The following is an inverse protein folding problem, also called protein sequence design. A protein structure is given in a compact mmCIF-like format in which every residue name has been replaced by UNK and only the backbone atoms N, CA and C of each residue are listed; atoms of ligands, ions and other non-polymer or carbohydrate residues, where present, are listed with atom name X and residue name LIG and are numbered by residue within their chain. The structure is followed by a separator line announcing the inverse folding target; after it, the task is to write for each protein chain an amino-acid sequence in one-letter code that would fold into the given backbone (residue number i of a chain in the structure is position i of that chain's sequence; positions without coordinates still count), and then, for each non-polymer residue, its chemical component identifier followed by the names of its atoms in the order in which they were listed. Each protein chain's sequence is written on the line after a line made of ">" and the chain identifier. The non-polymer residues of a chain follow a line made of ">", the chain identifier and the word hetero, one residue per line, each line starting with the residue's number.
data_IF_516980132802
#
_entry.id   IF_516980132802
#
_cell.length_a   1.000
_cell.length_b   1.000
_cell.length_c   1.000
_cell.angle_alpha   90.00
_cell.angle_beta   90.00
_cell.angle_gamma   90.00
#
_symmetry.space_group_name_H-M   'P 1'
#
loop_
_entity.id
_entity.type
_entity.pdbx_description
1 polymer ?
#
# COMPACT_ATOMS: atom_id res chain seq x y z
N UNK A 1 18.82 10.36 34.54
CA UNK A 1 18.23 9.80 35.15
C UNK A 1 17.54 8.65 34.17
N UNK A 2 17.50 7.52 34.65
CA UNK A 2 17.76 6.19 34.06
C UNK A 2 15.93 6.15 34.52
N UNK A 3 15.15 5.93 33.36
CA UNK A 3 13.86 5.05 33.22
C UNK A 3 13.67 4.12 33.55
N UNK A 4 14.71 2.92 33.78
CA UNK A 4 14.79 1.41 33.55
C UNK A 4 15.04 1.51 34.68
N UNK A 5 15.48 2.03 35.94
CA UNK A 5 15.41 1.10 37.28
C UNK A 5 14.45 0.70 37.67
N UNK A 6 14.61 -0.65 37.60
CA UNK A 6 13.51 -1.75 38.14
C UNK A 6 12.90 -1.44 39.40
N UNK A 7 12.31 -0.96 39.30
CA UNK A 7 10.73 -0.58 40.33
C UNK A 7 10.84 -2.40 41.02
N UNK A 8 10.66 -2.06 42.07
CA UNK A 8 10.31 -3.17 43.05
C UNK A 8 9.15 -3.20 43.66
N UNK A 9 7.99 -2.44 43.16
CA UNK A 9 7.18 -2.26 43.81
C UNK A 9 6.22 -2.79 42.52
N UNK A 10 6.70 -3.33 41.73
CA UNK A 10 5.90 -3.69 39.82
C UNK A 10 6.05 -5.24 39.91
N UNK A 11 5.25 -5.54 39.29
CA UNK A 11 5.45 -7.40 39.28
C UNK A 11 6.13 -8.06 37.84
N UNK A 12 6.04 -9.13 37.55
CA UNK A 12 6.95 -9.48 36.51
C UNK A 12 5.99 -9.10 35.38
N UNK A 13 4.79 -9.02 34.93
CA UNK A 13 3.82 -9.00 33.93
C UNK A 13 4.09 -7.54 33.54
N UNK A 14 4.19 -6.60 34.58
CA UNK A 14 4.28 -5.63 34.41
C UNK A 14 5.80 -4.84 33.46
N UNK A 15 6.66 -5.66 34.16
CA UNK A 15 8.25 -5.41 33.88
C UNK A 15 7.56 -5.68 31.85
N UNK A 16 7.07 -6.77 31.42
CA UNK A 16 6.32 -7.12 30.22
C UNK A 16 5.98 -6.30 29.63
N UNK A 17 5.55 -5.53 29.88
CA UNK A 17 4.18 -3.84 28.92
C UNK A 17 5.78 -3.11 29.22
N UNK A 18 6.83 -2.83 30.04
CA UNK A 18 7.66 -2.01 30.18
C UNK A 18 8.51 -2.77 28.67
N UNK A 19 8.66 -3.55 28.00
CA UNK A 19 9.12 -3.80 27.18
C UNK A 19 8.47 -3.77 25.97
N UNK A 20 6.86 -4.24 25.96
CA UNK A 20 5.95 -3.82 25.10
C UNK A 20 6.41 -2.60 24.71
N UNK A 21 5.98 -1.66 25.55
CA UNK A 21 6.13 -0.13 25.62
C UNK A 21 7.40 0.37 24.78
N UNK A 22 8.63 0.16 24.90
CA UNK A 22 10.13 0.31 24.26
C UNK A 22 9.94 -1.07 23.17
N UNK A 23 9.04 -1.75 23.08
CA UNK A 23 8.86 -2.24 21.76
C UNK A 23 8.57 -1.50 20.10
N UNK A 24 7.24 -1.09 20.74
CA UNK A 24 6.15 -0.08 20.03
C UNK A 24 6.80 1.37 19.80
N UNK A 25 8.04 1.79 20.95
CA UNK A 25 8.59 3.12 20.45
C UNK A 25 9.80 2.48 19.64
N UNK A 26 10.19 1.59 19.71
CA UNK A 26 11.54 1.35 18.97
C UNK A 26 10.66 0.80 17.57
N UNK A 27 10.06 0.45 17.24
CA UNK A 27 9.19 -0.09 16.39
C UNK A 27 8.71 1.23 15.45
N UNK A 28 7.92 1.91 16.37
CA UNK A 28 7.13 3.78 15.51
C UNK A 28 8.68 4.10 14.92
N UNK A 29 10.02 4.21 16.16
CA UNK A 29 11.40 5.14 14.89
C UNK A 29 11.21 4.70 14.17
N UNK A 30 11.75 3.17 14.06
CA UNK A 30 11.66 2.33 12.69
C UNK A 30 10.38 2.58 11.54
N UNK A 31 9.81 2.84 11.59
CA UNK A 31 8.70 3.28 10.87
C UNK A 31 9.23 4.52 10.31
N UNK A 32 8.88 5.29 11.38
CA UNK A 32 9.36 6.81 10.94
C UNK A 32 11.13 7.02 10.10
N UNK A 33 12.02 6.23 10.50
CA UNK A 33 12.73 6.30 9.66
C UNK A 33 13.22 5.74 8.05
N UNK A 34 12.41 4.80 7.70
CA UNK A 34 12.51 3.50 6.54
C UNK A 34 12.32 4.54 5.52
N UNK A 35 11.26 5.73 5.35
CA UNK A 35 10.99 6.28 4.16
C UNK A 35 12.38 7.10 4.22
N UNK A 36 13.20 7.53 5.43
CA UNK A 36 14.33 8.58 5.10
C UNK A 36 15.46 7.23 4.41
N UNK A 37 15.20 6.30 4.34
CA UNK A 37 16.27 5.19 3.66
C UNK A 37 16.60 5.60 2.29
N UNK A 38 17.73 5.65 1.39
CA UNK A 38 18.01 6.39 -0.09
C UNK A 38 17.68 5.29 -0.66
N UNK A 39 16.49 3.96 -0.37
CA UNK A 39 16.10 3.29 -1.21
C UNK A 39 14.81 4.10 -1.90
N UNK A 40 13.98 4.87 -0.89
CA UNK A 40 12.66 5.31 -0.64
C UNK A 40 13.04 6.75 -1.21
N UNK A 41 13.50 7.59 -0.93
CA UNK A 41 13.72 8.85 -1.46
C UNK A 41 14.51 8.72 -3.31
N UNK A 42 14.35 7.86 -3.87
CA UNK A 42 14.82 7.72 -5.39
C UNK A 42 13.55 7.31 -6.21
N UNK A 43 12.06 7.21 -5.10
CA UNK A 43 11.07 6.68 -5.55
C UNK A 43 10.27 8.10 -5.48
N UNK A 44 9.97 8.45 -4.12
CA UNK A 44 9.68 9.88 -4.09
C UNK A 44 9.88 10.95 -4.68
N UNK A 45 11.29 11.19 -4.98
CA UNK A 45 11.70 12.30 -6.06
C UNK A 45 11.65 11.79 -7.31
N UNK A 46 10.77 11.33 -7.78
CA UNK A 46 10.76 10.98 -9.77
C UNK A 46 10.27 11.83 -10.15
N UNK A 47 10.52 12.74 -10.91
CA UNK A 47 10.37 14.35 -11.13
C UNK A 47 9.14 14.38 -11.72
N UNK A 48 7.64 14.59 -10.98
CA UNK A 48 6.33 14.63 -11.52
C UNK A 48 5.74 15.90 -10.65
N UNK A 49 6.68 16.86 -9.96
CA UNK A 49 6.33 17.78 -9.29
C UNK A 49 7.09 19.04 -9.78
N UNK A 50 6.71 19.16 -11.38
CA UNK A 50 6.90 20.65 -11.77
C UNK A 50 5.92 21.19 -11.08
N UNK A 51 6.17 22.22 -10.67
CA UNK A 51 5.45 23.22 -10.47
C UNK A 51 4.60 23.67 -11.15
N UNK A 52 2.87 24.16 -10.91
CA UNK A 52 1.91 24.88 -11.58
C UNK A 52 3.13 26.00 -12.36
N UNK A 53 3.41 26.02 -13.59
CA UNK A 53 3.54 26.69 -14.51
C UNK A 53 2.15 27.40 -15.37
N UNK A 54 2.14 28.41 -15.28
CA UNK A 54 1.23 28.83 -15.58
C UNK A 54 1.09 28.66 -17.29
N UNK A 55 -0.27 28.15 -18.56
CA UNK A 55 -0.54 28.07 -19.87
C UNK A 55 0.18 29.16 -20.38
N UNK A 56 1.74 29.28 -20.66
CA UNK A 56 2.44 30.10 -21.43
C UNK A 56 1.75 29.86 -22.51
N UNK A 57 0.43 30.61 -23.04
CA UNK A 57 -0.36 30.48 -24.50
C UNK A 57 0.64 30.52 -25.49
N UNK A 58 1.74 29.89 -25.94
CA UNK A 58 2.34 29.69 -27.24
C UNK A 58 1.09 29.42 -28.20
N UNK A 59 1.00 30.35 -28.96
CA UNK A 59 0.53 30.32 -30.37
C UNK A 59 1.44 29.60 -31.03
N UNK A 60 0.56 28.61 -31.63
CA UNK A 60 0.90 27.93 -32.75
C UNK A 60 0.73 28.69 -34.05
N UNK A 61 0.88 29.27 -34.70
CA UNK A 61 0.99 29.72 -35.95
C UNK A 61 0.08 28.11 -36.65
N UNK A 62 -1.07 28.45 -37.87
CA UNK A 62 -1.62 27.44 -38.40
C UNK A 62 -0.81 26.72 -39.07
N UNK A 63 -0.10 26.06 -38.73
CA UNK A 63 0.43 24.81 -40.36
C UNK A 63 -0.25 24.59 -41.06
N UNK A 64 -0.36 25.56 -42.11
CA UNK A 64 -0.90 24.99 -43.18
C UNK A 64 -1.11 24.07 -43.63
N UNK A 65 -2.32 23.46 -44.01
CA UNK A 65 -2.61 22.14 -43.75
C UNK A 65 -2.45 21.30 -45.47
N UNK A 66 -0.87 21.20 -45.95
CA UNK A 66 -0.51 20.50 -46.87
C UNK A 66 -1.84 18.82 -46.51
N UNK A 67 -2.69 19.41 -47.48
CA UNK A 67 -3.11 17.76 -47.50
C UNK A 67 -2.11 17.02 -48.47
N UNK A 68 -1.66 15.59 -47.43
CA UNK A 68 -1.23 14.72 -48.48
C UNK A 68 -2.33 13.96 -48.51
N UNK A 69 -1.65 13.70 -50.23
CA UNK A 69 -3.38 12.66 -50.50
C UNK A 69 -3.16 11.35 -49.89
N UNK A 70 -4.37 11.17 -49.93
CA UNK A 70 -4.11 9.65 -48.71
C UNK A 70 -3.42 8.59 -50.04
N UNK A 71 -2.78 7.64 -49.73
CA UNK A 71 -2.11 6.53 -50.70
C UNK A 71 -2.76 5.10 -50.08
N UNK A 72 -3.29 4.64 -51.21
CA UNK A 72 -3.12 3.00 -51.19
C UNK A 72 -2.40 2.11 -51.26
N UNK A 73 -2.89 0.91 -51.17
CA UNK A 73 -1.48 -0.16 -51.81
C UNK A 73 -2.81 -1.13 -52.11
N UNK A 74 -2.19 -1.58 -53.37
CA UNK A 74 -2.85 -3.00 -53.94
C UNK A 74 -2.49 -4.05 -53.74
N UNK A 75 -3.57 -5.14 -53.82
CA UNK A 75 -3.23 -6.41 -53.47
C UNK A 75 -4.10 -7.40 -54.41
N UNK A 76 -3.11 -7.87 -55.72
CA UNK A 76 -3.40 -8.25 -56.61
C UNK A 76 -3.53 -9.84 -57.02
N UNK A 77 -4.67 -10.36 -57.20
CA UNK A 77 -4.49 -11.93 -57.48
C UNK A 77 -3.76 -12.35 -58.24
N UNK A 78 -2.48 -12.83 -58.16
CA UNK A 78 -1.38 -12.81 -59.51
C UNK A 78 -1.65 -14.72 -59.35
N UNK A 79 -1.29 -14.91 -60.90
CA UNK A 79 -1.22 -16.25 -61.33
C UNK A 79 -0.16 -17.34 -60.90
N UNK A 80 -0.55 -18.17 -59.99
CA UNK A 80 0.81 -19.55 -59.49
C UNK A 80 2.22 -19.28 -60.49
N UNK A 81 1.93 -19.16 -62.03
CA UNK A 81 3.39 -19.32 -62.36
C UNK A 81 4.38 -17.51 -62.38
N UNK A 82 3.57 -16.87 -61.84
CA UNK A 82 4.47 -15.62 -61.54
C UNK A 82 5.40 -15.40 -60.16
N UNK A 83 6.32 -14.88 -60.56
CA UNK A 83 7.60 -14.93 -59.96
C UNK A 83 7.38 -13.57 -58.65
N UNK A 84 7.81 -13.74 -57.91
CA UNK A 84 7.93 -12.60 -56.80
C UNK A 84 7.97 -11.33 -57.49
N UNK A 85 9.03 -11.58 -58.50
CA UNK A 85 9.06 -9.93 -59.49
C UNK A 85 8.37 -9.33 -59.77
N UNK A 86 7.43 -10.21 -60.64
CA UNK A 86 6.08 -10.53 -61.30
C UNK A 86 4.88 -9.66 -60.51
N UNK A 87 4.88 -10.48 -59.53
CA UNK A 87 3.72 -10.28 -58.31
C UNK A 87 4.39 -8.56 -57.63
N UNK A 88 5.12 -8.02 -57.54
CA UNK A 88 5.59 -6.97 -57.09
C UNK A 88 5.74 -5.86 -57.99
N UNK A 89 6.02 -6.37 -59.10
CA UNK A 89 5.53 -5.57 -60.20
C UNK A 89 4.03 -5.18 -60.67
N UNK A 90 3.20 -5.96 -60.48
CA UNK A 90 1.45 -6.09 -60.59
C UNK A 90 1.15 -5.11 -59.81
N UNK A 91 1.64 -5.68 -57.99
CA UNK A 91 0.76 -4.18 -57.53
C UNK A 91 0.97 -3.06 -57.73
N UNK A 92 2.40 -2.95 -57.76
CA UNK A 92 3.01 -1.66 -58.21
C UNK A 92 2.60 -0.76 -59.45
N UNK A 93 2.28 -1.00 -60.42
CA UNK A 93 1.85 -0.82 -61.89
C UNK A 93 0.18 -0.44 -61.47
N UNK A 94 -0.56 -1.35 -60.44
CA UNK A 94 -1.52 -1.23 -60.26
C UNK A 94 -1.98 -0.46 -58.95
N UNK A 95 -1.49 -0.51 -58.03
CA UNK A 95 -1.00 1.01 -57.19
C UNK A 95 -0.99 2.23 -57.73
N UNK A 96 0.26 2.25 -58.53
CA UNK A 96 0.06 3.56 -59.25
C UNK A 96 -0.92 3.92 -59.97
N UNK A 97 -2.11 3.40 -61.01
CA UNK A 97 -2.44 3.62 -61.60
C UNK A 97 -3.67 4.32 -61.14
N UNK A 98 -4.34 3.53 -59.49
CA UNK A 98 -5.69 3.88 -58.96
C UNK A 98 -5.07 4.93 -58.50
N UNK A 99 -3.89 5.27 -57.63
CA UNK A 99 -3.31 6.27 -56.92
C UNK A 99 -3.14 7.86 -57.77
N UNK A 100 -2.83 7.84 -59.41
CA UNK A 100 -2.74 8.29 -60.31
C UNK A 100 -3.91 9.18 -60.83
N UNK A 101 -5.03 8.42 -60.99
CA UNK A 101 -6.56 8.48 -61.10
C UNK A 101 -7.29 9.30 -60.18
N UNK A 102 -7.01 8.65 -58.37
CA UNK A 102 -7.40 9.12 -57.75
C UNK A 102 -7.17 10.74 -57.56
N UNK A 103 -5.55 11.20 -57.76
CA UNK A 103 -4.87 12.24 -57.64
C UNK A 103 -5.59 13.40 -58.62
N UNK A 104 -6.79 12.98 -59.39
CA UNK A 104 -7.16 13.96 -60.94
C UNK A 104 -6.40 13.78 -61.98
N UNK A 105 -5.42 12.33 -62.00
CA UNK A 105 -5.08 12.06 -63.40
C UNK A 105 -6.48 11.40 -64.22
N UNK A 106 -5.60 11.92 -66.03
CA UNK A 106 -6.96 10.75 -66.45
C UNK A 106 -7.12 9.23 -66.76
N UNK A 107 -7.74 8.61 -66.44
CA UNK A 107 -7.90 7.16 -66.48
C UNK A 107 -7.31 6.63 -67.98
N UNK A 108 -7.52 7.39 -68.73
CA UNK A 108 -6.75 6.95 -70.33
C UNK A 108 -5.00 7.00 -70.54
N UNK A 109 -4.23 8.03 -69.22
CA UNK A 109 -2.98 7.82 -69.63
C UNK A 109 -2.53 7.07 -68.34
N UNK A 110 -3.06 6.58 -67.33
CA UNK A 110 -2.73 5.45 -66.05
C UNK A 110 -1.86 4.33 -67.02
N UNK A 111 -0.94 4.36 -65.55
CA UNK A 111 -0.38 2.97 -66.22
C UNK A 111 -0.54 2.03 -66.50
N UNK A 112 -2.29 1.37 -65.95
CA UNK A 112 -3.07 0.40 -66.14
C UNK A 112 -4.31 0.87 -65.70
N UNK A 113 -5.11 0.17 -67.05
CA UNK A 113 -6.61 0.43 -67.16
C UNK A 113 -7.12 -0.37 -66.16
N UNK A 114 -8.02 0.75 -64.99
CA UNK A 114 -8.52 0.18 -63.46
C UNK A 114 -10.29 0.06 -64.03
N UNK A 115 -10.95 -1.27 -63.71
CA UNK A 115 -12.10 -1.25 -64.31
C UNK A 115 -13.48 -2.60 -63.05
N UNK A 116 -14.04 -1.97 -63.13
CA UNK A 116 -15.13 -2.38 -61.76
C UNK A 116 -15.81 -3.97 -62.18
N UNK A 117 -16.00 -4.99 -61.39
CA UNK A 117 -16.75 -6.16 -61.53
C UNK A 117 -17.80 -6.18 -63.14
N UNK A 118 -17.39 -7.10 -63.79
CA UNK A 118 -17.99 -7.44 -64.84
C UNK A 118 -19.05 -8.27 -64.44
N UNK A 119 -20.46 -7.96 -64.61
CA UNK A 119 -21.49 -9.20 -64.59
C UNK A 119 -21.66 -9.57 -65.99
N UNK A 120 -22.33 -10.79 -65.75
CA UNK A 120 -22.26 -11.57 -66.88
C UNK A 120 -22.99 -11.52 -67.86
N UNK A 121 -22.78 -10.92 -69.19
CA UNK A 121 -23.74 -10.41 -70.24
C UNK A 121 -23.42 -8.98 -70.72
N UNK A 122 -22.75 -7.99 -70.03
CA UNK A 122 -22.79 -6.41 -70.32
C UNK A 122 -22.00 -6.63 -71.31
N UNK A 123 -22.15 -5.07 -71.97
CA UNK A 123 -20.98 -4.43 -72.55
C UNK A 123 -19.41 -4.15 -72.42
N UNK A 124 -18.36 -3.69 -72.80
CA UNK A 124 -17.37 -3.19 -72.46
C UNK A 124 -17.69 -2.33 -71.24
N UNK A 125 -17.03 -2.50 -70.41
CA UNK A 125 -16.76 -2.15 -68.86
C UNK A 125 -16.42 -0.22 -68.87
N UNK A 126 -16.77 0.55 -68.54
CA UNK A 126 -16.59 1.84 -67.93
C UNK A 126 -15.33 2.01 -67.58
N UNK A 127 -14.51 2.42 -68.18
CA UNK A 127 -13.27 2.84 -67.59
C UNK A 127 -13.69 3.56 -65.59
N UNK A 128 -12.93 2.73 -64.87
CA UNK A 128 -13.04 4.09 -63.65
C UNK A 128 -12.28 4.93 -63.96
N UNK A 129 -13.12 5.93 -63.68
CA UNK A 129 -12.91 7.98 -63.69
C UNK A 129 -12.97 8.18 -62.53
N UNK A 130 -12.48 9.78 -62.60
CA UNK A 130 -12.96 10.43 -61.66
C UNK A 130 -14.36 11.11 -61.41
N UNK A 131 -15.14 10.75 -62.40
CA UNK A 131 -16.90 10.85 -62.25
C UNK A 131 -17.19 10.02 -60.92
N UNK A 132 -16.64 9.10 -60.96
CA UNK A 132 -16.97 7.78 -59.85
C UNK A 132 -16.61 8.19 -58.12
N UNK A 133 -15.77 8.98 -58.03
CA UNK A 133 -15.38 9.42 -56.80
C UNK A 133 -15.90 10.62 -56.69
N UNK A 134 -16.08 11.47 -57.52
CA UNK A 134 -17.30 13.07 -57.52
C UNK A 134 -18.02 12.69 -56.69
N UNK A 135 -18.69 11.73 -56.15
CA UNK A 135 -20.37 11.84 -55.51
C UNK A 135 -19.80 12.24 -53.97
N UNK A 136 -20.37 13.27 -53.99
CA UNK A 136 -20.75 14.45 -52.91
C UNK A 136 -21.49 13.44 -51.46
N UNK A 137 -21.65 12.27 -51.99
CA UNK A 137 -21.97 10.99 -50.52
C UNK A 137 -20.34 10.63 -50.19
N UNK A 138 -19.48 10.54 -50.47
CA UNK A 138 -18.03 10.33 -50.22
C UNK A 138 -17.35 11.19 -49.31
N UNK A 139 -17.38 12.66 -49.75
CA UNK A 139 -16.42 13.49 -48.93
C UNK A 139 -16.88 13.13 -47.41
N UNK A 140 -18.77 13.51 -47.31
CA UNK A 140 -19.41 13.65 -46.30
C UNK A 140 -19.03 12.76 -45.21
N UNK A 141 -19.15 11.07 -45.60
CA UNK A 141 -19.02 9.99 -44.40
C UNK A 141 -17.46 9.99 -44.41
N UNK A 142 -16.32 10.54 -45.00
CA UNK A 142 -14.99 10.98 -44.47
C UNK A 142 -14.81 11.70 -43.58
N UNK A 143 -15.21 12.90 -43.40
CA UNK A 143 -15.69 13.82 -42.58
C UNK A 143 -15.93 13.64 -41.34
N UNK A 144 -17.44 12.92 -41.40
CA UNK A 144 -18.07 12.08 -40.49
C UNK A 144 -16.97 11.23 -39.28
N UNK A 145 -16.82 10.60 -40.31
CA UNK A 145 -15.70 9.43 -39.95
C UNK A 145 -14.69 9.42 -39.01
N UNK A 146 -13.85 10.91 -39.98
CA UNK A 146 -12.95 11.52 -39.14
C UNK A 146 -13.27 12.78 -37.60
N UNK A 147 -14.53 12.91 -37.69
CA UNK A 147 -15.10 13.46 -36.86
C UNK A 147 -15.42 12.21 -35.25
N UNK A 148 -16.19 11.15 -35.74
CA UNK A 148 -16.28 10.25 -35.02
C UNK A 148 -14.52 9.41 -34.39
N UNK A 149 -13.73 9.42 -35.31
CA UNK A 149 -12.20 8.87 -34.92
C UNK A 149 -11.75 9.82 -33.82
N UNK A 150 -12.27 10.72 -34.21
CA UNK A 150 -11.70 12.72 -33.31
C UNK A 150 -12.76 12.25 -31.90
N UNK A 151 -13.42 11.71 -31.79
CA UNK A 151 -14.47 11.39 -30.46
C UNK A 151 -14.23 10.54 -29.56
N UNK A 152 -13.78 9.49 -30.46
CA UNK A 152 -13.07 8.38 -29.96
C UNK A 152 -11.90 8.76 -29.09
N UNK A 153 -10.97 9.24 -29.64
CA UNK A 153 -9.37 9.60 -28.95
C UNK A 153 -9.68 10.56 -28.31
N UNK A 154 -10.56 11.86 -27.88
CA UNK A 154 -10.90 12.34 -27.13
C UNK A 154 -11.39 11.60 -25.74
N UNK A 155 -12.50 10.44 -26.51
CA UNK A 155 -12.95 9.63 -25.26
C UNK A 155 -11.90 8.94 -24.36
N UNK A 156 -11.24 8.28 -25.13
CA UNK A 156 -9.94 7.49 -24.70
C UNK A 156 -8.86 8.35 -23.57
N UNK A 157 -8.58 9.35 -24.06
CA UNK A 157 -7.65 10.26 -23.68
C UNK A 157 -8.28 10.92 -22.04
N UNK A 158 -9.57 11.36 -22.25
CA UNK A 158 -10.74 11.38 -21.30
C UNK A 158 -10.44 10.30 -20.17
N UNK A 159 -10.60 9.41 -20.26
CA UNK A 159 -10.82 7.90 -19.78
C UNK A 159 -9.36 7.63 -18.94
N UNK A 160 -8.22 7.78 -19.84
CA UNK A 160 -6.80 7.44 -19.48
C UNK A 160 -5.98 8.68 -18.21
N UNK A 161 -6.44 9.79 -18.41
CA UNK A 161 -6.22 10.86 -17.34
C UNK A 161 -7.18 10.72 -16.57
N UNK A 162 -8.07 10.69 -16.33
CA UNK A 162 -9.40 9.95 -15.14
C UNK A 162 -8.66 8.75 -14.65
N UNK A 163 -7.59 7.48 -15.01
CA UNK A 163 -7.30 6.72 -14.59
C UNK A 163 -6.13 7.28 -13.80
N UNK A 164 -5.38 8.56 -14.69
CA UNK A 164 -4.15 8.84 -13.74
C UNK A 164 -4.43 9.36 -12.88
N UNK A 165 -5.42 10.17 -12.56
CA UNK A 165 -5.73 10.80 -11.47
C UNK A 165 -6.33 10.10 -10.40
N UNK A 166 -6.74 9.11 -10.79
CA UNK A 166 -7.22 7.99 -9.60
C UNK A 166 -6.03 7.40 -9.18
N UNK A 167 -5.00 7.34 -9.69
CA UNK A 167 -3.81 6.03 -9.23
C UNK A 167 -3.10 7.16 -8.56
N UNK A 168 -2.44 8.60 -8.90
CA UNK A 168 -2.23 9.94 -8.27
C UNK A 168 -2.84 9.97 -7.05
N UNK A 169 -3.93 9.91 -6.62
CA UNK A 169 -4.87 9.77 -5.52
C UNK A 169 -4.36 8.62 -4.57
N UNK A 170 -4.73 7.44 -4.78
CA UNK A 170 -4.46 6.58 -3.99
C UNK A 170 -2.92 6.14 -3.98
N UNK A 171 -1.97 7.20 -4.61
CA UNK A 171 -0.44 6.78 -4.37
C UNK A 171 -0.12 8.06 -3.20
N UNK A 172 -0.76 9.13 -3.29
CA UNK A 172 -1.05 10.22 -1.95
C UNK A 172 -1.24 9.62 -0.98
N UNK A 173 -2.96 9.04 -1.31
CA UNK A 173 -3.33 8.33 0.23
C UNK A 173 -2.51 6.86 0.71
N UNK A 174 -2.05 6.44 0.04
CA UNK A 174 -0.71 5.44 0.45
C UNK A 174 0.32 5.90 1.57
N UNK A 175 1.11 6.78 0.87
CA UNK A 175 1.96 7.99 1.37
C UNK A 175 1.72 8.34 2.49
N UNK A 176 0.50 8.93 2.22
CA UNK A 176 -0.15 9.47 3.90
C UNK A 176 -0.38 8.65 5.05
N UNK A 177 -0.44 7.57 4.55
CA UNK A 177 -0.55 6.47 5.46
C UNK A 177 0.48 5.82 6.00
N UNK A 178 1.71 5.80 5.03
CA UNK A 178 2.91 4.75 5.32
C UNK A 178 3.62 6.19 6.28
N UNK A 179 3.72 7.11 5.77
CA UNK A 179 4.77 8.08 6.46
C UNK A 179 3.98 9.04 7.40
N UNK A 180 2.81 8.71 7.98
CA UNK A 180 1.99 9.80 8.72
C UNK A 180 1.35 9.02 9.89
N UNK A 181 0.35 8.06 9.05
CA UNK A 181 -0.50 7.86 9.66
C UNK A 181 0.23 6.76 11.11
N UNK A 182 0.85 5.37 10.11
CA UNK A 182 1.55 4.48 10.97
C UNK A 182 2.28 4.60 11.70
N UNK A 183 3.56 5.70 11.61
CA UNK A 183 4.37 5.66 12.63
C UNK A 183 3.79 6.29 13.85
N UNK A 184 2.70 7.09 13.81
CA UNK A 184 2.08 8.46 14.32
C UNK A 184 1.11 7.30 15.24
N UNK A 185 0.34 6.21 14.37
CA UNK A 185 -0.51 5.35 15.58
C UNK A 185 0.28 4.57 16.44
N UNK A 186 1.69 3.76 16.07
CA UNK A 186 1.86 2.94 16.84
C UNK A 186 2.66 3.86 17.55
N UNK A 187 3.39 5.26 17.81
CA UNK A 187 3.33 5.99 18.58
C UNK A 187 2.74 6.27 20.16
N UNK A 188 1.14 6.44 19.23
CA UNK A 188 0.32 7.02 20.81
C UNK A 188 -0.05 5.74 20.94
N UNK A 189 -0.06 4.37 19.89
CA UNK A 189 -0.29 3.24 21.02
C UNK A 189 0.90 3.13 22.19
N UNK A 190 2.13 3.03 21.79
CA UNK A 190 2.83 3.26 22.88
C UNK A 190 2.79 4.15 23.99
N UNK A 191 2.25 5.55 23.65
CA UNK A 191 1.91 6.23 24.99
C UNK A 191 1.06 5.73 26.14
N UNK A 192 -0.39 5.75 25.25
CA UNK A 192 -1.49 4.71 25.86
C UNK A 192 -1.27 4.14 26.84
N UNK A 193 0.22 2.88 26.45
CA UNK A 193 -0.05 1.83 27.23
C UNK A 193 1.40 2.26 28.77
N UNK A 194 2.05 3.24 28.15
CA UNK A 194 2.38 3.95 29.61
C UNK A 194 1.96 4.40 30.09
N UNK A 195 0.69 4.95 29.97
CA UNK A 195 0.10 5.73 30.52
C UNK A 195 -0.64 5.44 32.15
N UNK A 196 -1.02 4.07 32.15
CA UNK A 196 -1.61 3.84 33.40
C UNK A 196 -0.61 3.55 34.44
N UNK A 197 1.12 3.44 34.04
CA UNK A 197 2.73 3.31 35.09
C UNK A 197 2.54 4.60 35.52
N UNK A 198 2.35 5.82 34.42
CA UNK A 198 3.05 7.29 34.92
C UNK A 198 1.63 7.54 36.19
N UNK A 199 0.04 7.32 35.37
CA UNK A 199 -1.22 7.65 36.92
C UNK A 199 -0.62 6.51 38.22
N UNK A 200 0.03 5.74 37.98
CA UNK A 200 0.26 4.61 39.41
C UNK A 200 1.72 5.42 40.19
N UNK A 201 2.69 6.15 39.52
CA UNK A 201 3.59 6.55 39.90
C UNK A 201 3.24 7.80 40.31
N UNK A 202 2.30 8.50 40.16
CA UNK A 202 1.71 10.00 40.35
C UNK A 202 1.12 9.98 41.76
N UNK A 203 -0.38 8.76 41.64
CA UNK A 203 -1.08 8.46 42.89
C UNK A 203 -0.58 7.84 43.76
N UNK A 204 0.85 7.52 43.37
CA UNK A 204 1.51 6.45 44.99
C UNK A 204 1.95 7.50 45.67
N UNK A 205 2.69 8.37 44.83
CA UNK A 205 3.33 9.72 45.45
C UNK A 205 2.18 10.57 45.89
N UNK A 206 1.12 10.76 45.21
CA UNK A 206 0.75 11.94 46.21
C UNK A 206 -0.76 11.40 47.27
N UNK A 207 -1.07 9.81 47.09
CA UNK A 207 -2.07 9.57 47.83
C UNK A 207 -1.97 8.59 48.68
N UNK A 208 -1.06 7.70 48.22
CA UNK A 208 -0.22 6.32 49.40
C UNK A 208 0.47 6.92 50.31
N UNK A 209 0.00 6.54 51.61
CA UNK A 209 0.64 6.99 52.72
C UNK A 209 1.94 5.64 53.23
N UNK A 210 1.93 4.48 51.78
CA UNK A 210 3.72 3.84 51.73
C UNK A 210 4.00 3.99 50.60
N UNK A 211 5.36 4.53 50.38
CA UNK A 211 5.83 4.42 49.17
C UNK A 211 6.48 3.14 49.11
N UNK A 212 5.68 2.03 48.33
CA UNK A 212 5.90 0.47 48.22
C UNK A 212 7.58 0.63 47.96
N UNK A 213 7.52 1.40 46.69
CA UNK A 213 9.11 0.49 45.63
C UNK A 213 10.29 1.31 46.62
N UNK A 214 9.76 2.57 47.54
CA UNK A 214 10.99 3.13 48.08
C UNK A 214 11.21 1.90 49.59
N UNK A 215 10.52 1.36 49.86
CA UNK A 215 10.28 0.58 51.07
C UNK A 215 10.74 -0.92 50.70
N UNK A 216 10.28 -1.10 49.44
CA UNK A 216 10.99 -2.80 49.12
C UNK A 216 12.55 -2.54 48.67
N UNK A 217 12.70 -1.24 48.09
CA UNK A 217 14.36 -0.69 47.59
C UNK A 217 15.33 -0.88 49.08
N UNK A 218 14.72 0.05 49.65
CA UNK A 218 15.15 0.03 51.23
C UNK A 218 15.61 -1.46 51.99
N UNK A 219 14.47 -1.98 51.96
CA UNK A 219 14.76 -3.66 52.68
C UNK A 219 15.70 -4.21 51.73
N UNK A 220 15.60 -3.80 49.84
CA UNK A 220 16.20 -5.12 49.38
C UNK A 220 17.78 -4.63 49.72
N UNK A 221 18.37 -3.07 49.77
CA UNK A 221 19.88 -2.63 50.15
C UNK A 221 20.25 -2.90 51.71
N UNK A 222 18.88 -3.10 52.25
CA UNK A 222 19.12 -3.44 53.84
C UNK A 222 19.73 -4.42 53.76
N UNK A 223 19.33 -5.49 52.90
CA UNK A 223 19.44 -7.03 52.89
C UNK A 223 21.34 -7.21 52.97
N UNK A 224 22.08 -5.93 52.64
CA UNK A 224 23.51 -6.10 52.19
C UNK A 224 24.01 -5.68 53.56
N UNK A 225 23.61 -5.54 54.53
CA UNK A 225 23.89 -4.32 55.76
C UNK A 225 24.14 -6.05 56.78
N UNK A 226 25.58 -5.95 57.74
CA UNK A 226 25.80 -6.84 58.77
C UNK A 226 24.16 -6.99 59.58
N UNK A 227 24.31 -8.42 60.54
CA UNK A 227 23.16 -8.95 60.53
C UNK A 227 22.10 -8.13 61.62
N UNK A 228 23.01 -7.61 62.35
CA UNK A 228 22.11 -6.45 63.65
C UNK A 228 21.00 -5.12 63.04
N UNK A 229 22.25 -4.87 61.80
CA UNK A 229 21.36 -3.41 61.20
C UNK A 229 20.63 -3.16 59.99
N UNK A 230 20.65 -4.88 59.52
CA UNK A 230 19.77 -5.15 58.91
C UNK A 230 18.37 -5.32 59.34
N UNK A 231 18.73 -6.52 60.63
CA UNK A 231 17.50 -6.84 61.74
C UNK A 231 16.73 -5.24 62.17
N UNK A 232 17.36 -4.75 62.48
CA UNK A 232 16.91 -3.40 63.06
C UNK A 232 16.13 -2.37 61.56
N UNK A 233 17.20 -2.11 61.00
CA UNK A 233 16.17 -1.44 59.72
C UNK A 233 14.81 -2.29 59.25
N UNK A 234 15.17 -3.45 59.47
CA UNK A 234 13.78 -4.68 58.72
C UNK A 234 12.72 -4.25 59.82
N UNK A 235 12.84 -4.05 61.23
CA UNK A 235 12.02 -3.57 62.00
C UNK A 235 11.39 -2.32 62.27
N UNK A 236 11.94 -1.51 61.34
CA UNK A 236 11.77 0.42 61.40
C UNK A 236 11.32 0.42 59.92
N UNK A 237 11.44 -0.29 59.18
CA UNK A 237 10.11 -0.35 58.07
C UNK A 237 9.18 -1.02 58.25
N UNK A 238 9.27 -2.10 59.02
CA UNK A 238 8.07 -2.90 59.15
C UNK A 238 7.17 -2.11 59.89
N UNK A 239 7.53 -1.04 60.94
CA UNK A 239 6.80 -0.19 62.10
C UNK A 239 6.59 0.44 61.21
N UNK A 240 6.67 1.36 60.30
CA UNK A 240 6.38 2.49 59.66
C UNK A 240 5.44 2.16 58.84
N UNK A 241 5.89 1.21 57.85
CA UNK A 241 4.73 0.39 56.81
C UNK A 241 3.09 0.38 57.52
N UNK A 242 3.50 -0.72 58.99
CA UNK A 242 1.94 -0.34 59.40
C UNK A 242 1.23 0.47 60.02
N UNK A 243 2.43 1.95 61.08
CA UNK A 243 1.57 3.23 61.20
C UNK A 243 0.65 3.45 59.92
N UNK A 244 1.44 3.69 58.72
CA UNK A 244 1.15 4.26 57.72
C UNK A 244 -0.16 3.66 57.21
N UNK A 245 -0.32 1.94 57.18
CA UNK A 245 -1.23 1.36 57.12
C UNK A 245 -2.68 1.43 57.52
N UNK A 246 -2.58 1.79 59.02
CA UNK A 246 -3.15 2.00 59.86
C UNK A 246 -4.27 3.10 59.77
N UNK A 247 -3.32 3.91 59.01
CA UNK A 247 -3.92 5.41 58.64
C UNK A 247 -4.78 5.15 57.72
N UNK A 248 -4.59 4.60 56.67
CA UNK A 248 -5.47 4.31 55.56
C UNK A 248 -5.42 2.69 54.98
N UNK A 249 -6.30 1.55 55.27
CA UNK A 249 -5.68 0.20 55.45
C UNK A 249 -6.40 -0.52 53.81
N UNK A 250 -6.49 0.54 52.62
CA UNK A 250 -6.88 -0.02 51.94
C UNK A 250 -6.16 0.84 50.46
N UNK A 251 -5.67 2.17 50.14
CA UNK A 251 -5.32 3.01 50.00
C UNK A 251 -4.32 2.16 48.59
N UNK A 252 -3.26 1.92 49.20
CA UNK A 252 -2.27 1.37 48.45
C UNK A 252 -2.70 0.11 47.37
N UNK A 253 -3.45 -0.66 48.23
CA UNK A 253 -3.97 -2.13 47.70
C UNK A 253 -5.05 -1.79 46.01
N UNK A 254 -5.88 -0.68 47.02
CA UNK A 254 -7.06 -0.28 46.02
C UNK A 254 -6.37 0.46 44.42
N UNK A 255 -5.39 1.23 44.82
CA UNK A 255 -4.65 1.99 43.72
C UNK A 255 -3.96 0.85 42.50
N UNK A 256 -3.24 -0.10 43.32
CA UNK A 256 -2.50 -1.24 42.64
C UNK A 256 -3.35 -1.96 41.82
N UNK A 257 -4.60 -2.11 42.04
CA UNK A 257 -5.57 -3.15 41.70
C UNK A 257 -6.38 -1.87 40.43
N UNK A 258 -6.61 -0.49 40.36
CA UNK A 258 -7.01 -0.47 39.71
C UNK A 258 -5.89 -0.23 39.07
N UNK A 259 -4.30 0.42 38.72
CA UNK A 259 -3.58 0.07 37.79
C UNK A 259 -3.58 -1.28 36.86
N UNK A 260 -3.84 -2.51 37.89
CA UNK A 260 -3.94 -3.56 37.19
C UNK A 260 -5.13 -3.36 35.89
N UNK A 261 -6.34 -2.84 36.68
CA UNK A 261 -7.71 -2.92 35.45
C UNK A 261 -7.57 -2.12 34.37
N UNK A 262 -6.94 -0.66 34.58
CA UNK A 262 -6.36 0.36 33.65
C UNK A 262 -5.45 -0.32 32.99
N UNK A 263 -4.06 -1.42 32.83
CA UNK A 263 -3.70 -1.93 32.21
C UNK A 263 -3.97 -3.02 31.29
N UNK A 264 -4.65 -3.63 31.86
CA UNK A 264 -6.11 -4.47 31.21
C UNK A 264 -6.74 -3.77 30.29
N UNK A 265 -7.53 -2.91 30.30
CA UNK A 265 -8.73 -2.15 29.79
C UNK A 265 -7.35 -1.46 28.83
N UNK A 266 -6.15 -0.47 28.82
CA UNK A 266 -5.57 -0.15 27.61
C UNK A 266 -5.15 -0.94 27.04
N UNK A 267 -4.49 -2.00 27.08
CA UNK A 267 -4.14 -3.17 26.00
C UNK A 267 -5.06 -3.75 25.44
N UNK A 268 -6.49 -3.67 26.11
CA UNK A 268 -7.58 -4.77 25.68
C UNK A 268 -8.50 -3.80 24.41
N UNK A 269 -8.16 -2.20 25.03
CA UNK A 269 -8.57 -1.42 24.37
C UNK A 269 -7.79 -0.80 22.36
N UNK A 270 -7.06 -1.31 22.63
CA UNK A 270 -5.66 -0.90 21.58
C UNK A 270 -5.63 -2.41 21.14
N UNK A 271 -5.46 -3.40 21.27
CA UNK A 271 -6.36 -4.56 20.59
C UNK A 271 -7.13 -4.23 19.71
N UNK A 272 -8.10 -3.85 20.05
CA UNK A 272 -9.46 -3.28 19.28
C UNK A 272 -8.89 -2.54 18.40
N UNK A 273 -8.37 -1.20 18.55
CA UNK A 273 -8.29 -0.40 17.67
C UNK A 273 -7.61 -0.75 16.75
N UNK A 274 -6.57 -1.61 16.50
CA UNK A 274 -5.29 -2.15 15.55
C UNK A 274 -6.24 -3.40 14.67
N UNK A 275 -7.26 -3.91 15.64
CA UNK A 275 -8.21 -4.73 14.56
C UNK A 275 -9.01 -4.37 13.86
N UNK A 276 -9.81 -3.48 14.05
CA UNK A 276 -11.06 -2.94 14.04
C UNK A 276 -10.55 -1.66 12.58
N UNK A 277 -9.89 -0.81 12.93
CA UNK A 277 -9.26 0.14 12.23
C UNK A 277 -7.98 0.34 11.31
N UNK A 278 -7.19 -0.03 12.13
CA UNK A 278 -5.38 -0.28 11.25
C UNK A 278 -5.36 -1.51 10.26
N UNK A 279 -5.48 -2.22 10.98
CA UNK A 279 -5.35 -3.39 10.35
C UNK A 279 -6.53 -3.67 8.99
N UNK A 280 -7.78 -3.13 8.84
CA UNK A 280 -8.41 -3.51 7.79
C UNK A 280 -8.00 -2.07 6.49
N UNK A 281 -7.88 -0.85 6.93
CA UNK A 281 -7.38 0.40 5.97
C UNK A 281 -6.34 -0.07 5.82
N UNK A 282 -5.47 -1.33 6.18
CA UNK A 282 -4.22 -1.55 5.42
C UNK A 282 -4.19 -2.59 4.70
N UNK A 283 -5.55 -3.62 4.79
CA UNK A 283 -5.60 -4.13 3.75
C UNK A 283 -6.27 -3.77 2.27
N UNK A 284 -7.49 -2.68 2.42
CA UNK A 284 -8.24 -2.13 2.20
C UNK A 284 -7.28 -1.32 1.13
N UNK A 285 -6.20 -0.26 1.46
CA UNK A 285 -5.29 0.00 0.55
C UNK A 285 -4.41 -0.31 0.01
N UNK A 286 -3.80 -2.61 0.15
CA UNK A 286 -3.48 -3.46 -0.42
C UNK A 286 -4.43 -4.14 -1.51
N UNK A 287 -5.55 -3.82 -1.60
CA UNK A 287 -6.78 -4.25 -2.98
C UNK A 287 -7.04 -3.10 -3.27
N UNK A 288 -6.81 -1.92 -3.03
CA UNK A 288 -7.01 -0.68 -4.09
C UNK A 288 -5.41 -0.98 -5.07
N UNK A 289 -4.41 -0.88 -4.59
CA UNK A 289 -3.56 -0.89 -5.20
C UNK A 289 -3.26 -2.12 -6.03
N UNK A 290 -3.97 -3.00 -5.59
CA UNK A 290 -3.57 -4.49 -6.93
C UNK A 290 -4.84 -4.01 -7.73
N UNK A 291 -5.92 -3.73 -7.64
CA UNK A 291 -6.64 -3.71 -8.31
C UNK A 291 -6.71 -2.50 -9.52
N UNK A 292 -5.75 -1.79 -9.07
CA UNK A 292 -4.96 -0.41 -10.18
C UNK A 292 -3.92 -0.96 -10.93
N UNK A 293 -3.42 -1.38 -10.32
CA UNK A 293 -2.33 -2.31 -11.15
C UNK A 293 -2.68 -3.28 -12.24
N UNK A 294 -3.32 -3.93 -11.93
CA UNK A 294 -4.21 -4.96 -12.85
C UNK A 294 -4.80 -4.00 -14.13
N UNK A 295 -5.64 -3.14 -13.72
CA UNK A 295 -6.27 -2.24 -14.26
C UNK A 295 -5.21 -1.35 -15.32
N UNK A 296 -4.21 -0.77 -14.88
CA UNK A 296 -2.54 -0.29 -15.82
C UNK A 296 -2.23 -1.01 -16.75
N UNK A 297 -2.11 -2.11 -16.46
CA UNK A 297 -1.43 -3.17 -17.08
C UNK A 297 -2.38 -4.28 -18.14
N UNK A 298 -3.91 -3.89 -18.76
CA UNK A 298 -4.59 -4.04 -19.11
C UNK A 298 -4.02 -4.40 -20.42
N UNK A 299 -4.53 -5.60 -21.18
CA UNK A 299 -4.23 -6.48 -22.04
C UNK A 299 -3.23 -5.96 -23.13
N UNK A 300 -2.14 -6.73 -23.58
CA UNK A 300 -0.83 -6.58 -24.63
C UNK A 300 -1.05 -7.73 -25.69
N UNK A 301 -1.56 -8.43 -24.43
CA UNK A 301 -2.07 -10.64 -25.26
C UNK A 301 -3.28 -10.23 -25.84
N UNK A 302 -3.28 -9.66 -26.90
CA UNK A 302 -4.87 -9.83 -28.10
C UNK A 302 -4.27 -11.45 -28.11
N UNK A 303 -5.38 -12.48 -27.05
CA UNK A 303 -5.48 -13.65 -27.60
C UNK A 303 -5.96 -13.62 -29.08
N UNK A 304 -5.21 -13.92 -30.12
CA UNK A 304 -5.12 -14.82 -31.15
C UNK A 304 -5.56 -16.38 -30.69
N UNK A 305 -6.76 -16.32 -29.89
CA UNK A 305 -7.93 -17.70 -30.60
C UNK A 305 -9.43 -17.52 -30.28
N UNK A 306 -10.31 -17.94 -31.08
CA UNK A 306 -11.61 -18.15 -30.74
C UNK A 306 -12.97 -17.07 -31.18
N UNK A 307 -12.78 -16.36 -32.17
CA UNK A 307 -14.29 -16.11 -32.69
C UNK A 307 -14.27 -16.41 -33.97
N UNK A 308 -13.98 -17.60 -34.38
CA UNK A 308 -15.07 -18.09 -35.38
C UNK A 308 -15.94 -18.56 -35.45
N UNK A 309 -17.62 -17.17 -35.60
CA UNK A 309 -18.89 -17.72 -36.04
C UNK A 309 -19.60 -16.82 -36.46
N UNK A 310 -19.41 -15.02 -35.67
CA UNK A 310 -20.73 -14.57 -35.83
C UNK A 310 -19.98 -12.64 -36.19
N UNK A 311 -19.09 -12.37 -37.25
CA UNK A 311 -18.34 -11.56 -37.62
C UNK A 311 -18.64 -11.54 -39.20
N UNK A 312 -20.27 -11.71 -39.54
CA UNK A 312 -20.62 -11.82 -40.82
C UNK A 312 -21.46 -10.54 -41.07
N UNK A 313 -22.05 -9.54 -40.09
CA UNK A 313 -22.75 -8.45 -40.22
C UNK A 313 -22.57 -7.04 -39.90
N UNK A 314 -21.74 -7.25 -39.24
CA UNK A 314 -21.23 -5.30 -38.42
C UNK A 314 -19.90 -4.94 -38.74
N UNK A 315 -19.95 -5.10 -40.41
CA UNK A 315 -18.63 -4.56 -40.88
C UNK A 315 -18.90 -3.96 -42.44
N UNK A 316 -20.06 -3.51 -42.34
CA UNK A 316 -20.06 -2.87 -43.40
C UNK A 316 -20.51 -1.38 -43.12
N UNK A 317 -19.43 -0.15 -43.73
CA UNK A 317 -19.29 1.10 -43.43
C UNK A 317 -18.53 1.45 -42.75
N UNK A 318 -17.21 2.08 -42.80
CA UNK A 318 -15.91 2.19 -42.88
C UNK A 318 -14.68 2.62 -43.63
N UNK A 319 -13.98 3.14 -44.09
CA UNK A 319 -12.66 2.32 -45.23
C UNK A 319 -12.73 1.67 -46.23
N UNK A 320 -14.01 1.60 -46.85
CA UNK A 320 -14.13 0.28 -48.00
C UNK A 320 -12.56 0.04 -48.43
N UNK A 321 -12.19 -1.26 -48.60
CA UNK A 321 -11.29 -1.74 -49.50
C UNK A 321 -11.86 -1.70 -51.05
N UNK A 322 -11.70 -1.10 -51.94
CA UNK A 322 -12.20 -1.47 -53.04
C UNK A 322 -11.20 -1.88 -53.88
N UNK A 323 -12.36 -3.23 -54.79
CA UNK A 323 -12.11 -4.00 -55.44
C UNK A 323 -12.27 -4.13 -57.34
N UNK A 324 -11.26 -4.20 -57.29
CA UNK A 324 -11.37 -3.53 -59.32
C UNK A 324 -10.43 -4.76 -59.73
N UNK A 325 -10.35 -4.21 -61.39
CA UNK A 325 -9.74 -5.64 -62.22
C UNK A 325 -9.01 -4.33 -62.78
N UNK A 326 -7.99 -5.06 -62.86
CA UNK A 326 -6.57 -4.15 -63.36
C UNK A 326 -5.76 -4.77 -64.70
N UNK A 327 -6.04 -4.10 -65.70
CA UNK A 327 -5.66 -4.23 -67.20
C UNK A 327 -4.44 -3.82 -67.50
N UNK A 328 -3.40 -4.42 -67.38
CA UNK A 328 -1.74 -3.64 -67.78
C UNK A 328 -1.11 -4.95 -68.75
N UNK A 329 -0.17 -4.31 -69.75
CA UNK A 329 0.49 -4.91 -70.44
C UNK A 329 2.17 -5.26 -69.84
N UNK A 330 2.45 -6.93 -70.08
CA UNK A 330 3.85 -7.08 -69.38
C UNK A 330 4.72 -7.77 -70.74
N UNK A 331 5.98 -7.00 -70.67
CA UNK A 331 6.61 -7.78 -71.77
C UNK A 331 7.39 -8.99 -71.52
N UNK A 332 7.58 -9.96 -72.01
CA UNK A 332 7.94 -11.73 -71.36
C UNK A 332 8.42 -11.70 -72.65
N UNK A 333 10.56 -11.87 -72.91
CA UNK A 333 10.75 -12.84 -73.87
C UNK A 333 10.89 -12.21 -75.15
N UNK A 334 10.43 -10.58 -75.58
CA UNK A 334 10.46 -10.11 -77.17
C UNK A 334 8.28 -10.12 -77.07
N UNK A 335 7.89 -10.36 -76.10
CA UNK A 335 6.08 -10.93 -76.60
C UNK A 335 5.52 -9.93 -75.60
N UNK A 336 4.63 -9.03 -75.80
CA UNK A 336 4.25 -8.45 -75.48
C UNK A 336 2.33 -9.28 -75.00
N UNK A 337 2.17 -9.55 -73.48
CA UNK A 337 1.44 -10.38 -73.20
C UNK A 337 0.07 -9.30 -72.38
N UNK A 338 -0.83 -9.32 -72.58
CA UNK A 338 -2.29 -8.56 -71.56
C UNK A 338 -2.77 -9.26 -70.32
N UNK A 339 -2.57 -8.43 -69.48
CA UNK A 339 -3.26 -9.57 -67.84
C UNK A 339 -4.01 -8.48 -67.36
N UNK A 340 -5.31 -8.68 -66.81
CA UNK A 340 -6.31 -8.73 -66.21
C UNK A 340 -6.32 -9.14 -64.77
N UNK A 341 -6.02 -8.48 -63.80
CA UNK A 341 -6.02 -8.76 -62.14
C UNK A 341 -7.06 -8.60 -61.57
N UNK A 342 -7.80 -9.14 -60.58
CA UNK A 342 -8.61 -8.47 -59.62
C UNK A 342 -7.88 -8.12 -58.05
N UNK A 343 -8.07 -7.11 -58.24
CA UNK A 343 -6.88 -6.69 -57.04
C UNK A 343 -7.65 -5.70 -55.73
N UNK A 344 -7.43 -5.61 -54.95
CA UNK A 344 -8.00 -5.16 -53.37
C UNK A 344 -7.07 -3.84 -53.27
N UNK A 345 -7.44 -2.62 -53.20
CA UNK A 345 -7.07 -1.29 -52.75
C UNK A 345 -7.26 -1.17 -51.38
N UNK A 346 -6.26 -0.93 -50.25
CA UNK A 346 -6.67 -0.17 -49.29
C UNK A 346 -5.89 0.55 -48.86
N UNK A 347 -6.41 1.64 -47.92
CA UNK A 347 -5.50 2.93 -47.57
C UNK A 347 -4.33 2.42 -46.49
N UNK A 348 -3.72 3.06 -47.13
CA UNK A 348 -2.03 3.28 -45.91
C UNK A 348 -2.64 4.03 -44.84
N UNK A 349 -2.49 3.70 -43.98
CA UNK A 349 -2.74 3.98 -42.70
C UNK A 349 -1.46 4.52 -42.24
N UNK A 350 -0.81 5.36 -42.45
CA UNK A 350 0.37 6.12 -42.18
C UNK A 350 0.62 6.12 -40.75
N UNK A 351 1.05 4.94 -40.08
CA UNK A 351 1.59 5.61 -38.76
C UNK A 351 2.02 7.26 -38.52
N UNK A 352 1.44 7.80 -37.46
CA UNK A 352 1.92 9.37 -37.32
C UNK A 352 3.35 9.41 -37.29
N UNK A 353 4.16 10.36 -37.49
CA UNK A 353 5.65 10.53 -37.95
C UNK A 353 6.06 10.67 -36.29
N UNK A 354 6.87 9.79 -36.32
CA UNK A 354 7.78 9.35 -34.95
C UNK A 354 8.28 10.41 -35.20
N UNK A 355 8.28 11.19 -33.32
CA UNK A 355 9.11 12.80 -33.20
C UNK A 355 10.60 11.95 -33.85
N UNK A 356 11.61 12.94 -34.61
CA UNK A 356 12.66 13.18 -34.07
C UNK A 356 13.81 12.58 -33.04
N UNK A 357 13.84 11.27 -33.10
CA UNK A 357 15.40 10.59 -32.06
C UNK A 357 16.43 11.85 -32.37
N UNK A 358 16.78 12.49 -31.01
CA UNK A 358 18.14 13.42 -31.05
C UNK A 358 19.22 11.88 -30.80
N UNK A 359 19.75 11.82 -31.81
CA UNK A 359 21.25 11.24 -32.07
C UNK A 359 22.39 11.62 -31.03
N UNK A 360 22.03 10.84 -29.92
CA UNK A 360 23.35 10.99 -28.94
C UNK A 360 24.29 9.69 -28.96
N UNK A 361 25.55 10.14 -29.29
CA UNK A 361 26.35 8.81 -29.55
C UNK A 361 26.12 8.41 -28.48
N UNK A 362 26.85 6.67 -28.85
CA UNK A 362 26.45 5.15 -28.44
C UNK A 362 27.24 5.75 -27.29
N UNK A 363 26.97 4.85 -25.89
CA UNK A 363 28.05 4.31 -24.65
C UNK A 363 27.05 3.50 -24.50
N UNK A 364 28.08 2.20 -23.74
CA UNK A 364 27.27 0.94 -24.28
C UNK A 364 25.83 0.70 -22.96
N UNK A 365 25.06 0.04 -23.63
CA UNK A 365 23.83 -0.50 -23.14
C UNK A 365 24.21 -1.62 -21.54
N UNK A 366 23.97 0.05 -20.23
CA UNK A 366 23.33 -0.91 -19.12
C UNK A 366 21.78 -0.89 -19.19
N UNK A 367 21.44 -2.59 -19.30
CA UNK A 367 20.04 -2.98 -19.28
C UNK A 367 19.79 -1.97 -18.00
N UNK A 368 18.92 -1.15 -18.83
CA UNK A 368 17.82 -0.14 -18.02
C UNK A 368 16.94 -1.16 -17.45
N UNK A 369 16.93 -1.40 -16.39
CA UNK A 369 15.53 -2.57 -15.57
C UNK A 369 14.32 -1.70 -15.83
N UNK A 370 12.85 -2.45 -15.98
CA UNK A 370 11.81 -1.66 -15.88
C UNK A 370 11.51 -0.91 -14.73
N UNK A 371 10.58 -0.05 -14.77
CA UNK A 371 10.58 0.78 -13.62
C UNK A 371 9.95 0.09 -12.14
N UNK A 372 9.92 1.07 -10.65
CA UNK A 372 10.32 0.19 -9.77
C UNK A 372 8.80 -0.16 -8.99
N UNK A 373 8.17 -0.20 -9.99
CA UNK A 373 6.64 -0.76 -9.52
C UNK A 373 6.07 -1.94 -8.50
N UNK A 374 7.11 -3.06 -8.43
CA UNK A 374 6.92 -3.67 -7.58
C UNK A 374 7.29 -3.40 -6.09
N UNK A 375 8.15 -2.00 -5.75
CA UNK A 375 8.53 -1.87 -4.59
C UNK A 375 6.78 -1.53 -3.95
N UNK A 376 5.76 -0.69 -4.42
CA UNK A 376 5.40 -0.30 -3.65
C UNK A 376 4.22 -1.40 -2.59
N UNK A 377 4.06 -2.93 -4.13
CA UNK A 377 3.02 -3.90 -3.31
C UNK A 377 4.07 -4.22 -2.16
N UNK A 378 5.38 -4.60 -2.02
CA UNK A 378 6.29 -4.65 -1.06
C UNK A 378 5.63 -4.17 0.51
N UNK A 379 6.01 -2.66 0.25
CA UNK A 379 5.89 -1.84 1.22
C UNK A 379 4.73 -2.07 1.68
N UNK A 380 3.37 -2.22 1.41
CA UNK A 380 2.04 -2.75 1.91
C UNK A 380 1.98 -4.03 2.95
N UNK A 381 2.71 -4.80 2.33
CA UNK A 381 2.61 -6.07 2.93
C UNK A 381 3.58 -5.89 3.99
N UNK A 382 4.82 -5.31 3.98
CA UNK A 382 5.77 -5.02 5.07
C UNK A 382 4.87 -4.52 6.71
N UNK A 383 4.15 -3.51 6.35
CA UNK A 383 2.92 -2.29 7.26
C UNK A 383 1.71 -3.57 7.21
N UNK A 384 1.18 -4.08 6.84
CA UNK A 384 0.25 -5.41 7.13
C UNK A 384 0.53 -6.44 8.47
N UNK A 385 2.09 -6.88 7.91
CA UNK A 385 2.63 -7.93 9.18
C UNK A 385 3.04 -7.34 10.06
N UNK A 386 3.66 -5.98 10.26
CA UNK A 386 4.00 -4.78 11.52
C UNK A 386 2.54 -4.74 12.26
N UNK A 387 1.65 -4.61 11.80
CA UNK A 387 -0.07 -4.24 12.53
C UNK A 387 -0.21 -5.65 12.79
N UNK A 388 -0.35 -6.71 12.50
CA UNK A 388 -0.56 -8.52 12.92
C UNK A 388 0.53 -8.53 14.03
N UNK A 389 2.11 -8.53 13.77
CA UNK A 389 3.20 -8.54 15.05
C UNK A 389 2.95 -7.60 16.55
N UNK A 390 2.47 -6.07 16.13
CA UNK A 390 1.73 -5.79 17.01
C UNK A 390 0.16 -6.37 17.78
N UNK A 391 -0.79 -6.57 16.71
CA UNK A 391 -1.65 -7.31 17.08
C UNK A 391 -1.82 -8.40 18.14
N UNK A 392 -0.89 -9.31 17.76
CA UNK A 392 0.03 -10.95 18.16
C UNK A 392 0.13 -10.20 19.79
N UNK A 393 1.07 -9.16 19.94
CA UNK A 393 1.79 -9.13 21.16
C UNK A 393 0.64 -8.30 21.97
N UNK A 394 -0.16 -7.34 21.28
CA UNK A 394 -1.32 -6.69 21.91
C UNK A 394 -1.69 -8.01 22.76
N UNK A 395 -2.61 -8.76 22.30
CA UNK A 395 -3.64 -10.16 22.60
C UNK A 395 -2.38 -11.16 23.45
N UNK A 396 -1.24 -11.13 23.44
CA UNK A 396 -0.35 -11.39 24.51
C UNK A 396 0.00 -11.01 26.06
N UNK A 397 0.02 -9.62 25.64
CA UNK A 397 -0.24 -8.80 26.90
C UNK A 397 -1.75 -8.93 27.28
N UNK A 398 -2.66 -8.78 26.75
CA UNK A 398 -4.30 -8.61 27.33
C UNK A 398 -4.15 -10.45 28.27
N UNK A 399 -3.74 -11.27 27.70
CA UNK A 399 -3.87 -12.46 28.29
C UNK A 399 -2.85 -12.48 30.04
N UNK A 400 -1.79 -12.22 29.81
CA UNK A 400 -0.52 -12.22 30.75
C UNK A 400 -1.11 -11.01 31.78
N UNK A 401 -1.96 -9.70 31.52
CA UNK A 401 -2.30 -8.53 32.10
C UNK A 401 -3.85 -9.40 32.77
N UNK A 402 -4.82 -10.00 32.22
CA UNK A 402 -6.14 -10.15 32.85
C UNK A 402 -5.65 -11.71 33.77
N UNK A 403 -4.41 -12.21 33.35
CA UNK A 403 -4.23 -13.21 34.37
C UNK A 403 -3.22 -12.87 35.93
N UNK A 404 -2.49 -11.81 35.56
CA UNK A 404 -1.96 -11.11 36.48
C UNK A 404 -3.31 -10.50 37.12
N UNK A 405 -3.94 -9.81 36.72
CA UNK A 405 -5.34 -9.02 37.34
C UNK A 405 -6.00 -10.69 38.71
N UNK A 406 -6.12 -11.33 37.59
CA UNK A 406 -6.72 -12.44 38.58
C UNK A 406 -6.13 -13.02 39.28
N UNK A 407 -5.24 -13.30 39.61
CA UNK A 407 -3.66 -13.72 40.85
C UNK A 407 -3.83 -12.87 41.66
N UNK A 408 -4.06 -11.18 41.36
CA UNK A 408 -3.50 -10.44 42.39
C UNK A 408 -5.08 -10.28 43.15
N UNK A 409 -6.19 -10.40 42.27
CA UNK A 409 -7.64 -10.27 42.93
C UNK A 409 -7.48 -11.38 44.24
N UNK A 410 -7.31 -12.90 43.61
CA UNK A 410 -7.55 -13.58 44.17
C UNK A 410 -6.29 -14.02 45.75
N UNK A 411 -4.87 -13.28 45.41
CA UNK A 411 -3.87 -13.39 46.62
C UNK A 411 -4.81 -12.18 47.58
N UNK A 412 -5.45 -11.16 47.18
CA UNK A 412 -5.99 -10.00 48.13
C UNK A 412 -6.77 -10.71 48.68
N UNK A 413 -8.27 -11.20 47.82
CA UNK A 413 -9.90 -11.50 48.60
C UNK A 413 -8.96 -12.84 49.29
N UNK A 414 -8.46 -13.78 48.92
CA UNK A 414 -8.22 -15.15 49.67
C UNK A 414 -7.61 -15.01 50.70
N UNK A 415 -7.45 -14.63 51.64
CA UNK A 415 -6.40 -14.51 52.68
C UNK A 415 -6.01 -15.75 53.18
N UNK A 416 -4.97 -16.22 54.00
CA UNK A 416 -4.71 -17.28 54.40
C UNK A 416 -5.43 -17.17 56.02
N UNK A 417 -6.03 -17.86 57.10
CA UNK A 417 -6.57 -17.83 58.37
C UNK A 417 -5.22 -16.67 58.72
N UNK A 418 -4.16 -17.32 59.08
CA UNK A 418 -3.05 -16.93 59.50
C UNK A 418 -2.60 -15.35 59.60
N UNK A 419 -3.03 -14.82 58.34
CA UNK A 419 -3.14 -13.53 58.26
C UNK A 419 -4.01 -12.51 58.18
N UNK A 420 -5.13 -13.14 58.36
CA UNK A 420 -6.41 -13.07 58.20
C UNK A 420 -7.11 -11.19 58.72
N UNK A 421 -6.19 -11.01 59.99
CA UNK A 421 -6.51 -9.83 61.85
C UNK A 421 -5.28 -8.87 60.47
N UNK A 422 -4.22 -9.54 59.51
CA UNK A 422 -3.76 -7.66 59.08
C UNK A 422 -4.17 -6.37 58.30
N UNK A 423 -3.75 -5.48 57.93
CA UNK A 423 -4.64 -4.40 57.08
C UNK A 423 -4.80 -5.27 55.42
N UNK A 424 -5.19 -4.46 54.69
CA UNK A 424 -5.20 -4.84 53.66
C UNK A 424 -3.67 -4.33 52.88
N UNK A 425 -3.49 -3.10 53.14
CA UNK A 425 -1.78 -2.81 52.55
C UNK A 425 -0.74 -2.97 53.14
N UNK A 426 -1.15 -3.75 54.38
CA UNK A 426 0.17 -4.42 54.94
C UNK A 426 0.24 -5.67 54.70
N UNK A 427 -0.90 -6.52 54.31
CA UNK A 427 -0.69 -7.86 53.14
C UNK A 427 -0.17 -7.71 51.60
N UNK A 428 -0.80 -6.56 51.00
CA UNK A 428 -0.60 -6.34 49.92
C UNK A 428 1.51 -6.54 50.16
N UNK A 429 1.66 -5.08 50.86
CA UNK A 429 2.92 -5.08 51.05
C UNK A 429 3.96 -6.49 51.43
N UNK A 430 3.66 -7.15 51.96
CA UNK A 430 3.98 -8.86 52.77
C UNK A 430 4.01 -9.32 51.12
N UNK A 431 2.90 -9.26 50.23
CA UNK A 431 3.18 -9.98 49.18
C UNK A 431 4.12 -9.62 48.21
N UNK A 432 4.18 -8.33 47.90
CA UNK A 432 5.08 -7.59 47.10
C UNK A 432 6.76 -7.52 47.98
N UNK A 433 6.93 -8.05 48.68
CA UNK A 433 8.29 -8.29 49.94
C UNK A 433 8.69 -9.83 49.16
N UNK A 434 7.55 -10.67 49.29
CA UNK A 434 7.84 -11.98 49.20
C UNK A 434 8.23 -12.22 47.73
N UNK A 435 8.13 -11.61 46.58
CA UNK A 435 7.99 -11.78 45.09
C UNK A 435 9.26 -10.71 44.69
N UNK A 436 9.58 -9.75 45.47
CA UNK A 436 10.91 -8.82 44.99
C UNK A 436 11.66 -8.34 46.15
N UNK A 437 11.65 -8.44 46.88
CA UNK A 437 12.86 -7.94 48.22
C UNK A 437 13.29 -9.07 48.99
N UNK A 438 12.74 -10.29 49.01
CA UNK A 438 12.90 -11.73 49.85
C UNK A 438 12.15 -11.90 51.01
N UNK A 439 12.70 -13.05 51.45
CA UNK A 439 12.44 -13.53 52.93
C UNK A 439 12.24 -12.80 53.71
N UNK A 440 13.55 -12.58 53.99
CA UNK A 440 14.25 -11.91 55.36
C UNK A 440 12.64 -11.00 55.77
N UNK A 441 12.97 -9.89 54.77
CA UNK A 441 12.32 -8.72 54.86
C UNK A 441 10.27 -9.19 55.50
N UNK A 442 10.48 -10.07 54.36
CA UNK A 442 8.99 -10.58 54.66
C UNK A 442 8.59 -11.39 55.88
N UNK A 443 9.12 -11.74 56.10
CA UNK A 443 9.42 -12.46 58.00
C UNK A 443 9.35 -11.64 58.84
N UNK A 444 9.74 -10.57 58.75
CA UNK A 444 9.58 -9.36 59.73
C UNK A 444 8.28 -8.90 59.80
N UNK A 445 7.97 -8.27 58.62
CA UNK A 445 6.55 -8.06 58.61
C UNK A 445 5.76 -9.03 58.68
N UNK A 446 5.61 -10.04 58.61
CA UNK A 446 4.65 -11.23 59.13
C UNK A 446 4.48 -11.48 60.67
N UNK A 447 5.58 -11.60 61.32
CA UNK A 447 6.03 -11.60 62.44
C UNK A 447 5.52 -10.77 63.70
N UNK A 448 5.83 -9.55 62.87
CA UNK A 448 5.62 -8.18 64.07
C UNK A 448 4.49 -8.55 65.04
N UNK A 449 3.07 -8.61 64.95
CA UNK A 449 1.80 -8.97 65.09
C UNK A 449 1.88 -9.95 66.43
N UNK A 450 2.47 -10.80 66.36
CA UNK A 450 2.09 -12.06 67.39
C UNK A 450 3.03 -11.32 68.79
N UNK A 451 3.99 -10.89 68.27
CA UNK A 451 4.63 -9.97 69.60
C UNK A 451 4.17 -8.67 70.64
N UNK A 452 2.90 -7.89 70.33
CA UNK A 452 2.34 -6.90 70.41
C UNK A 452 1.29 -6.66 71.22
N UNK A 453 0.21 -7.94 70.88
CA UNK A 453 -0.63 -8.13 71.70
C UNK A 453 -0.29 -9.59 72.71
N UNK A 454 0.40 -9.67 73.32
CA UNK A 454 0.83 -10.00 74.44
C UNK A 454 1.05 -9.36 75.34
N UNK A 455 -0.39 -9.26 76.38
CA UNK A 455 0.02 -8.16 77.28
C UNK A 455 0.99 -8.64 77.86
N UNK A 456 2.30 -7.28 78.30
CA UNK A 456 3.13 -7.91 79.21
C UNK A 456 2.52 -8.60 80.62
N UNK A 457 3.14 -9.40 80.77
CA UNK A 457 2.67 -9.60 82.52
C UNK A 457 2.80 -8.85 83.48
N UNK A 458 1.82 -7.92 83.47
CA UNK A 458 1.69 -6.50 84.86
C UNK A 458 2.37 -7.44 85.55
N UNK A 459 3.77 -6.71 86.07
CA UNK A 459 4.51 -7.06 87.22
C UNK A 459 3.66 -7.63 88.79
N UNK A 460 3.22 -9.16 88.51
CA UNK A 460 3.32 -9.87 89.33
C UNK A 460 4.31 -9.29 90.94
N UNK A 461 3.63 -8.37 91.93
CA UNK A 461 4.52 -7.66 92.66
C UNK A 461 4.39 -8.97 93.83
N UNK A 462 5.70 -9.16 93.93
CA UNK A 462 6.53 -10.09 95.25
C UNK A 462 5.93 -9.19 96.17
N UNK A 463 4.38 -9.84 97.23
CA UNK A 463 4.43 -8.83 98.45
C UNK A 463 4.80 -10.19 99.33
N UNK A 464 6.20 -9.73 99.79
CA UNK A 464 6.21 -10.49 101.19
C UNK A 464 7.12 -11.37 101.57
#
# INVERSE_FOLDING_TARGET
>A
MWPFRQSLGVDHVDRCNTWAVLFLLLLALITWLLPLSPVSLSQAMAPGYTAKSEPIMSQAEPAQKVRRPTRYVANCWCPAQFTAAHVAYTHGVCEGAFNFILNGGNASEAPAKLFTIRQPGAPEPAPFGPDMVESENWERAIEEEKAAQQKRQRQQEQKLQQQRERAQELNDKAAYFFLVTTPLSIFLMAVCLAIPRLVWNLLSCLVSGINVDQTLVSAKEGSKLDHDSRQQLHAELAKAAREASRASPWRTSTLYFLLKLLMCVAVVAEAIVVHNSFLPQARGLKQDLQENKFNLTGPSSVDTDNTVADTSKATQNSTASMVLFCGYKMRILQAVQNYEMQCVFSPVIDPAPAQPTPTVASLPSAKMDTPPQESASFQVYMYESVYLIILTTLVALAVSNVASLLVWLVKLTCRPCQDSNLPLDTFFLLQMARENAGLDFASVLSKTEAKQDSPLPEDMEMKA
#
